data_IF_142712749576
#
_entry.id   IF_142712749576
#
_cell.length_a   1.000
_cell.length_b   1.000
_cell.length_c   1.000
_cell.angle_alpha   90.00
_cell.angle_beta   90.00
_cell.angle_gamma   90.00
#
_symmetry.space_group_name_H-M   'P 1'
#
loop_
_entity.id
_entity.type
_entity.pdbx_description
1 polymer ?
#
# COMPACT_ATOMS: atom_id res chain seq x y z
N UNK A 1 -5.11 16.60 5.26
CA UNK A 1 -5.35 15.80 3.41
C UNK A 1 -3.71 16.20 2.52
N UNK A 2 -3.58 17.78 2.65
CA UNK A 2 -2.65 18.55 1.58
C UNK A 2 -1.18 17.38 1.86
N UNK A 3 -0.46 17.59 3.11
CA UNK A 3 0.66 17.47 3.89
C UNK A 3 0.45 16.32 3.06
N UNK A 4 -0.17 15.65 3.18
CA UNK A 4 -0.13 13.77 2.60
C UNK A 4 -0.12 13.57 0.85
N UNK A 5 -0.99 14.16 0.34
CA UNK A 5 -0.52 14.69 -1.13
C UNK A 5 1.08 15.33 -1.65
N UNK A 6 1.46 16.13 -0.72
CA UNK A 6 2.76 16.83 -0.85
C UNK A 6 3.85 15.58 -0.34
N UNK A 7 3.29 14.79 0.53
CA UNK A 7 4.64 13.69 0.63
C UNK A 7 4.74 12.58 0.10
N UNK A 8 3.75 12.59 -0.81
CA UNK A 8 3.25 11.51 -1.84
C UNK A 8 4.04 12.06 -3.30
N UNK A 9 4.26 13.26 -3.19
CA UNK A 9 4.51 13.85 -4.78
C UNK A 9 6.09 13.61 -5.50
N UNK A 10 7.04 12.78 -4.23
CA UNK A 10 8.82 12.15 -4.52
C UNK A 10 8.21 10.52 -5.65
N UNK A 11 7.33 10.06 -4.27
CA UNK A 11 6.94 8.65 -4.77
C UNK A 11 6.01 8.35 -6.17
N UNK A 12 5.21 9.38 -6.41
CA UNK A 12 4.29 10.14 -7.72
C UNK A 12 5.60 10.14 -8.79
N UNK A 13 6.47 11.41 -8.80
CA UNK A 13 7.89 11.74 -9.46
C UNK A 13 8.62 10.52 -10.19
N UNK A 14 9.09 9.48 -8.79
CA UNK A 14 9.64 8.48 -9.25
C UNK A 14 8.91 7.78 -10.45
N UNK A 15 7.54 7.43 -9.68
CA UNK A 15 6.93 6.65 -10.41
C UNK A 15 6.66 6.55 -12.04
N UNK A 16 6.31 7.96 -12.16
CA UNK A 16 6.58 8.35 -13.58
C UNK A 16 7.34 8.44 -14.44
N UNK A 17 8.76 8.57 -13.98
CA UNK A 17 10.47 8.37 -14.34
C UNK A 17 10.50 7.18 -14.82
N UNK A 18 9.87 6.16 -14.10
CA UNK A 18 9.81 4.85 -14.55
C UNK A 18 9.41 3.84 -15.30
N UNK A 19 7.98 4.48 -15.02
CA UNK A 19 6.85 3.81 -15.91
C UNK A 19 6.58 4.59 -17.06
N UNK A 20 7.36 5.61 -17.02
CA UNK A 20 6.75 6.99 -18.29
C UNK A 20 5.09 7.17 -18.35
N UNK A 21 4.50 7.10 -19.53
CA UNK A 21 3.08 8.10 -19.65
C UNK A 21 2.37 6.92 -18.93
N UNK A 22 2.54 5.53 -19.33
CA UNK A 22 1.56 4.70 -19.04
C UNK A 22 0.63 5.34 -17.36
N UNK A 23 2.47 5.07 -16.73
CA UNK A 23 1.73 4.91 -14.71
C UNK A 23 0.64 6.60 -15.01
N UNK A 24 1.46 7.72 -15.77
CA UNK A 24 0.84 8.68 -15.91
C UNK A 24 -0.71 8.77 -16.31
N UNK A 25 -1.00 8.09 -17.15
CA UNK A 25 -2.30 7.81 -17.31
C UNK A 25 -3.21 7.35 -16.55
N UNK A 26 -2.75 5.83 -15.60
CA UNK A 26 -3.29 5.64 -14.44
C UNK A 26 -3.60 6.47 -13.34
N UNK A 27 -2.68 7.17 -12.99
CA UNK A 27 -2.63 7.93 -12.19
C UNK A 27 -3.53 9.21 -12.34
N UNK A 28 -3.81 9.98 -13.47
CA UNK A 28 -5.23 10.63 -13.74
C UNK A 28 -6.23 10.36 -13.83
N UNK A 29 -6.34 8.60 -14.46
CA UNK A 29 -7.42 8.74 -14.88
C UNK A 29 -8.16 7.97 -13.04
N UNK A 30 -7.27 7.57 -12.69
CA UNK A 30 -7.80 6.72 -11.30
C UNK A 30 -7.69 8.37 -10.16
N UNK A 31 -7.02 9.58 -10.21
CA UNK A 31 -7.51 10.61 -9.36
C UNK A 31 -9.09 11.83 -9.72
N UNK A 32 -8.80 11.65 -11.00
CA UNK A 32 -9.89 12.42 -11.85
C UNK A 32 -11.44 11.36 -11.34
N UNK A 33 -11.39 10.10 -11.68
CA UNK A 33 -12.36 9.22 -11.43
C UNK A 33 -13.00 9.44 -9.86
N UNK A 34 -11.86 9.67 -8.66
CA UNK A 34 -11.63 9.28 -7.37
C UNK A 34 -12.65 11.02 -6.84
N UNK A 35 -11.99 11.95 -7.57
CA UNK A 35 -12.61 13.45 -7.83
C UNK A 35 -14.04 13.39 -7.98
N UNK A 36 -14.59 12.54 -9.18
CA UNK A 36 -15.14 13.27 -9.95
C UNK A 36 -16.91 12.06 -9.42
N UNK A 37 -16.52 11.26 -8.98
CA UNK A 37 -17.28 10.40 -8.14
C UNK A 37 -17.52 10.76 -6.66
N UNK A 38 -17.07 11.14 -6.04
CA UNK A 38 -17.18 12.18 -4.43
C UNK A 38 -18.10 13.11 -4.95
N UNK A 39 -17.69 13.67 -6.08
CA UNK A 39 -18.46 15.29 -6.13
C UNK A 39 -19.83 14.85 -6.85
N UNK A 40 -19.97 13.75 -7.44
CA UNK A 40 -21.56 13.22 -8.26
C UNK A 40 -21.92 12.56 -7.06
N UNK A 41 -21.63 11.66 -6.06
CA UNK A 41 -22.12 10.88 -4.58
C UNK A 41 -22.94 11.88 -4.10
N UNK A 42 -21.66 13.07 -3.27
CA UNK A 42 -22.26 13.87 -2.73
C UNK A 42 -23.32 15.10 -3.30
N UNK A 43 -23.19 15.36 -4.33
CA UNK A 43 -24.33 16.48 -4.94
C UNK A 43 -25.07 15.74 -5.13
N UNK A 44 -25.38 14.93 -5.72
CA UNK A 44 -26.96 14.26 -6.77
C UNK A 44 -27.40 12.84 -5.62
N UNK A 45 -26.62 12.13 -5.04
CA UNK A 45 -26.96 11.12 -4.20
C UNK A 45 -27.44 11.38 -2.77
N UNK A 46 -26.44 12.06 -1.94
CA UNK A 46 -26.83 12.44 -0.65
C UNK A 46 -27.17 13.76 -0.49
N UNK A 47 -27.40 14.76 -1.59
CA UNK A 47 -27.83 16.00 -1.56
C UNK A 47 -26.84 17.16 -0.55
N UNK A 48 -25.81 16.70 -0.48
CA UNK A 48 -25.07 17.64 0.86
C UNK A 48 -23.73 18.47 0.22
N UNK A 49 -23.37 19.25 0.87
CA UNK A 49 -22.06 20.56 0.44
C UNK A 49 -21.16 19.44 -0.46
N UNK A 50 -20.76 19.73 -0.99
CA UNK A 50 -19.78 19.15 -1.39
C UNK A 50 -18.25 18.97 -0.20
N UNK A 51 -17.64 18.12 -0.70
CA UNK A 51 -16.42 17.64 0.44
C UNK A 51 -15.12 17.33 -0.68
N UNK A 52 -15.10 17.92 -1.87
CA UNK A 52 -14.23 17.51 -3.02
C UNK A 52 -12.91 18.57 -2.69
N UNK A 53 -12.93 19.91 -1.56
CA UNK A 53 -11.97 20.74 -1.35
C UNK A 53 -11.32 20.02 0.05
N UNK A 54 -11.60 18.96 0.52
CA UNK A 54 -10.37 18.45 1.61
C UNK A 54 -9.63 17.65 1.32
N UNK A 55 -9.58 17.04 -0.30
CA UNK A 55 -8.38 16.85 -0.60
C UNK A 55 -8.27 15.06 -0.14
N UNK A 56 -9.44 14.57 0.28
CA UNK A 56 -9.72 13.46 0.17
C UNK A 56 -9.79 12.40 -0.81
N UNK A 57 -10.64 12.80 -1.27
CA UNK A 57 -10.38 11.85 -3.00
C UNK A 57 -9.15 11.45 -3.77
N UNK A 58 -8.41 12.53 -3.79
CA UNK A 58 -7.29 13.02 -4.57
C UNK A 58 -6.07 12.31 -4.01
N UNK A 59 -6.11 11.89 -2.52
CA UNK A 59 -4.72 10.82 -1.51
C UNK A 59 -5.95 9.78 -2.08
N UNK A 60 -7.51 9.17 -1.85
CA UNK A 60 -7.44 8.05 -2.47
C UNK A 60 -6.86 7.66 -3.87
N UNK A 61 -7.38 8.76 -4.48
CA UNK A 61 -6.82 8.23 -5.98
C UNK A 61 -5.46 7.81 -6.47
N UNK A 62 -4.71 8.93 -5.67
CA UNK A 62 -2.81 8.77 -5.59
C UNK A 62 -2.61 7.63 -5.33
N UNK A 63 -3.34 7.17 -3.90
CA UNK A 63 -2.33 5.43 -3.29
C UNK A 63 -3.30 4.68 -3.72
N UNK A 64 -4.81 4.77 -4.87
CA UNK A 64 -5.08 3.68 -5.45
C UNK A 64 -4.11 3.44 -6.50
N UNK A 65 -3.94 4.35 -7.55
CA UNK A 65 -2.76 4.21 -8.39
C UNK A 65 -1.51 3.88 -8.48
N UNK A 66 -0.95 4.58 -7.71
CA UNK A 66 0.34 3.62 -6.82
C UNK A 66 0.32 2.07 -6.33
N UNK A 67 -0.62 1.36 -6.39
CA UNK A 67 -0.95 0.08 -5.99
C UNK A 67 -1.22 -0.93 -7.07
N UNK A 68 -1.44 0.11 -8.54
CA UNK A 68 -2.05 -0.71 -9.43
C UNK A 68 -0.65 -0.87 -10.05
N UNK A 69 -0.66 -1.63 -11.01
CA UNK A 69 0.50 -2.29 -13.02
C UNK A 69 0.09 -0.91 -13.31
N UNK A 70 1.41 -0.27 -14.01
CA UNK A 70 1.46 0.95 -15.01
C UNK A 70 0.22 0.80 -16.25
N UNK A 71 0.43 -0.55 -16.26
CA UNK A 71 -0.31 -0.97 -17.24
C UNK A 71 -1.99 -1.44 -17.20
N UNK A 72 -2.58 -0.52 -16.32
CA UNK A 72 -3.68 -1.64 -16.25
C UNK A 72 -4.69 -0.32 -16.98
N UNK A 73 -5.83 -0.85 -17.45
CA UNK A 73 -6.26 -0.61 -18.07
C UNK A 73 -7.45 0.34 -17.78
N UNK A 74 -7.74 1.38 -18.44
CA UNK A 74 -8.62 2.79 -17.71
C UNK A 74 -9.77 2.30 -17.36
N UNK A 75 -10.45 1.90 -18.07
CA UNK A 75 -11.98 0.85 -17.17
C UNK A 75 -11.78 -0.17 -15.55
N UNK A 76 -10.82 -0.46 -15.61
CA UNK A 76 -10.40 -1.59 -14.92
C UNK A 76 -10.02 -0.39 -13.28
N UNK A 77 -9.38 0.89 -13.44
CA UNK A 77 -9.02 1.54 -12.45
C UNK A 77 -10.24 2.95 -12.57
N UNK A 78 -10.97 2.95 -13.27
CA UNK A 78 -12.52 3.27 -13.20
C UNK A 78 -13.14 2.36 -12.19
N UNK A 79 -12.98 1.25 -12.02
CA UNK A 79 -13.87 0.62 -11.57
C UNK A 79 -13.27 0.44 -10.37
N UNK A 80 -12.40 0.46 -9.90
CA UNK A 80 -11.33 0.28 -8.41
C UNK A 80 -11.69 1.82 -8.43
N UNK A 81 -11.95 2.86 -8.33
CA UNK A 81 -12.55 4.03 -7.95
C UNK A 81 -14.10 4.44 -7.80
N UNK A 82 -14.59 3.77 -8.22
CA UNK A 82 -16.00 3.20 -7.84
C UNK A 82 -16.16 2.73 -6.76
N UNK A 83 -15.35 1.32 -6.67
CA UNK A 83 -15.45 1.05 -5.38
C UNK A 83 -14.39 1.39 -4.28
N UNK A 84 -13.79 2.18 -4.08
CA UNK A 84 -12.97 3.08 -3.22
C UNK A 84 -13.66 3.90 -2.53
N UNK A 85 -14.06 5.00 -3.53
CA UNK A 85 -14.95 6.32 -3.25
C UNK A 85 -16.90 5.57 -3.13
N UNK A 86 -17.61 4.87 -3.48
CA UNK A 86 -18.36 4.70 -3.67
C UNK A 86 -18.84 3.60 -2.86
N UNK A 87 -18.43 2.73 -2.88
CA UNK A 87 -18.40 1.46 -1.87
C UNK A 87 -17.86 1.79 -0.24
N UNK A 88 -16.74 2.05 -0.22
CA UNK A 88 -15.97 1.96 0.76
C UNK A 88 -16.13 3.16 1.60
N UNK A 89 -15.81 4.48 0.91
CA UNK A 89 -16.01 5.51 1.78
C UNK A 89 -17.38 6.11 1.45
N UNK A 90 -18.41 6.54 0.81
CA UNK A 90 -19.49 7.49 0.51
C UNK A 90 -20.67 6.25 1.46
N UNK A 91 -20.63 4.82 1.30
CA UNK A 91 -21.51 4.20 2.12
C UNK A 91 -21.39 4.55 3.68
N UNK A 92 -20.66 4.66 3.97
CA UNK A 92 -20.48 4.65 5.33
C UNK A 92 -20.45 6.48 5.88
N UNK A 93 -20.90 7.44 4.78
CA UNK A 93 -20.84 8.67 5.05
C UNK A 93 -19.85 9.52 5.27
N UNK A 94 -18.67 9.07 4.34
CA UNK A 94 -17.85 9.87 3.66
C UNK A 94 -16.52 10.10 4.55
N UNK A 95 -15.58 11.22 4.80
CA UNK A 95 -14.56 11.39 5.00
C UNK A 95 -14.75 11.27 7.00
N UNK A 96 -13.92 10.31 7.12
CA UNK A 96 -14.29 10.28 8.96
C UNK A 96 -14.81 9.39 9.35
N UNK A 97 -15.78 8.69 8.60
CA UNK A 97 -16.43 7.11 9.05
C UNK A 97 -16.46 6.26 8.40
N UNK A 98 -15.32 6.09 7.21
CA UNK A 98 -14.84 4.80 6.89
C UNK A 98 -14.45 3.77 7.74
N UNK A 99 -14.64 2.11 7.52
CA UNK A 99 -14.26 1.37 8.74
C UNK A 99 -13.17 1.19 7.81
N UNK A 100 -12.76 0.59 6.46
CA UNK A 100 -11.49 0.69 5.54
C UNK A 100 -11.43 1.54 5.30
N UNK A 101 -10.14 1.45 4.95
CA UNK A 101 -8.73 2.00 4.35
C UNK A 101 -9.71 2.16 2.26
N UNK A 102 -9.84 3.36 2.15
CA UNK A 102 -10.99 2.99 0.74
C UNK A 102 -9.75 2.66 -0.31
N UNK A 103 -8.81 3.53 -0.69
CA UNK A 103 -7.86 2.77 -1.77
C UNK A 103 -7.48 1.30 -1.67
N UNK A 104 -7.47 0.94 -0.36
CA UNK A 104 -6.67 -0.81 -0.03
C UNK A 104 -8.25 -1.65 -0.47
N UNK A 105 -9.74 -1.06 -0.06
CA UNK A 105 -10.59 -1.82 -0.70
C UNK A 105 -10.86 -1.81 -1.91
N UNK A 106 -10.48 -1.20 -2.66
CA UNK A 106 -10.24 -0.89 -4.66
C UNK A 106 -9.52 -1.63 -5.00
N UNK A 107 -8.34 -1.66 -4.37
CA UNK A 107 -6.93 -2.25 -4.33
C UNK A 107 -7.22 -3.78 -4.70
N UNK A 108 -7.69 -4.50 -3.59
CA UNK A 108 -8.42 -5.78 -3.11
C UNK A 108 -9.36 -6.16 -4.10
N UNK A 109 -10.17 -5.39 -3.73
CA UNK A 109 -11.56 -6.28 -4.97
C UNK A 109 -11.14 -5.89 -6.38
N UNK A 110 -10.03 -5.03 -6.92
CA UNK A 110 -9.41 -5.61 -8.39
C UNK A 110 -8.85 -6.57 -8.45
N UNK A 111 -8.05 -7.12 -7.23
CA UNK A 111 -7.07 -7.80 -7.21
C UNK A 111 -8.05 -9.28 -7.10
N UNK A 112 -8.91 -9.33 -6.67
CA UNK A 112 -10.15 -10.62 -6.72
C UNK A 112 -10.88 -10.79 -7.64
N UNK A 113 -11.44 -9.90 -8.66
CA UNK A 113 -12.01 -9.43 -9.82
C UNK A 113 -11.50 -9.33 -10.93
N UNK A 114 -10.10 -9.20 -10.81
CA UNK A 114 -9.70 -8.73 -12.13
C UNK A 114 -8.28 -9.46 -12.08
N UNK A 115 -7.60 -10.76 -11.68
CA UNK A 115 -6.78 -10.73 -11.65
C UNK A 115 -5.44 -11.22 -12.55
N UNK A 116 -5.84 -10.91 -13.62
CA UNK A 116 -4.72 -10.74 -14.78
C UNK A 116 -4.42 -9.62 -15.03
N UNK A 117 -5.07 -8.52 -14.68
CA UNK A 117 -4.46 -6.92 -14.96
C UNK A 117 -4.00 -6.59 -13.62
N UNK A 118 -4.09 -7.24 -12.52
CA UNK A 118 -3.75 -6.92 -11.19
C UNK A 118 -2.15 -7.97 -10.63
N UNK A 119 -1.65 -8.80 -11.61
CA UNK A 119 -0.57 -9.49 -11.70
C UNK A 119 0.29 -9.26 -12.36
N UNK A 120 0.06 -8.57 -13.50
CA UNK A 120 0.68 -8.11 -14.63
C UNK A 120 1.66 -7.37 -14.46
N UNK A 121 2.76 -7.35 -14.05
CA UNK A 121 3.74 -6.32 -13.27
C UNK A 121 4.48 -5.82 -14.62
N UNK A 122 4.86 -4.62 -14.85
CA UNK A 122 6.06 -4.26 -15.75
C UNK A 122 7.26 -3.79 -14.78
N UNK A 123 8.09 -4.15 -15.99
CA UNK A 123 9.62 -4.19 -15.57
C UNK A 123 9.79 -2.28 -16.03
N UNK A 124 10.69 -1.29 -15.37
CA UNK A 124 10.63 -0.14 -15.70
C UNK A 124 11.77 0.02 -16.26
N UNK A 125 11.15 0.96 -17.73
CA UNK A 125 11.55 0.85 -19.14
C UNK A 125 12.22 1.96 -19.37
N UNK A 126 11.85 3.56 -18.29
CA UNK A 126 12.08 4.81 -18.14
C UNK A 126 10.92 5.19 -19.09
N UNK A 127 11.12 6.75 -19.13
CA UNK A 127 9.97 7.82 -19.57
C UNK A 127 9.40 7.90 -21.12
N UNK A 128 10.37 7.29 -21.53
CA UNK A 128 10.24 6.85 -23.41
C UNK A 128 10.33 5.47 -23.75
N UNK A 129 10.47 4.79 -22.93
CA UNK A 129 9.91 3.02 -23.16
C UNK A 129 9.08 2.51 -23.96
N UNK A 130 9.29 2.36 -24.89
CA UNK A 130 7.99 1.90 -25.67
C UNK A 130 7.31 0.64 -25.82
N UNK A 131 8.10 -0.04 -25.32
CA UNK A 131 7.73 -1.68 -24.98
C UNK A 131 7.97 -1.89 -22.83
N UNK A 132 6.28 -2.21 -22.61
CA UNK A 132 5.99 -2.28 -21.36
C UNK A 132 6.15 -4.34 -21.17
N UNK A 133 8.11 -4.12 -21.06
CA UNK A 133 7.98 -5.95 -20.92
C UNK A 133 7.47 -5.93 -19.51
N UNK A 134 6.40 -6.84 -19.47
CA UNK A 134 6.23 -7.53 -18.21
C UNK A 134 7.15 -8.49 -17.33
N UNK A 135 7.08 -8.33 -16.35
CA UNK A 135 8.11 -9.39 -15.59
C UNK A 135 7.54 -9.19 -14.32
N UNK A 136 7.91 -10.94 -12.90
CA UNK A 136 7.49 -10.99 -12.09
C UNK A 136 7.91 -10.08 -11.03
N UNK A 137 7.37 -10.08 -9.62
CA UNK A 137 8.23 -8.91 -8.81
C UNK A 137 8.69 -10.22 -8.09
N UNK A 138 9.43 -9.46 -7.17
CA UNK A 138 10.96 -10.51 -6.74
C UNK A 138 10.16 -11.38 -5.76
N UNK A 139 9.07 -10.66 -5.17
CA UNK A 139 8.49 -11.91 -4.08
C UNK A 139 7.37 -12.76 -5.10
N UNK A 140 6.94 -12.35 -6.21
CA UNK A 140 6.46 -13.60 -7.42
C UNK A 140 7.77 -14.66 -7.68
N UNK A 141 9.15 -14.25 -8.05
CA UNK A 141 10.18 -14.67 -8.30
C UNK A 141 10.40 -15.76 -7.24
N UNK A 142 10.46 -15.31 -6.22
CA UNK A 142 10.50 -16.28 -5.17
C UNK A 142 9.92 -16.90 -4.96
N UNK A 143 8.12 -17.01 -4.96
CA UNK A 143 7.13 -17.95 -4.52
C UNK A 143 7.39 -19.24 -5.70
N UNK A 144 7.89 -18.38 -7.03
CA UNK A 144 7.29 -19.55 -8.27
C UNK A 144 8.78 -20.08 -7.77
N UNK A 145 9.82 -19.99 -7.40
CA UNK A 145 11.53 -20.75 -7.20
C UNK A 145 11.21 -21.47 -6.06
N UNK A 146 10.74 -21.35 -5.01
CA UNK A 146 10.58 -22.23 -3.92
C UNK A 146 8.97 -23.18 -3.79
N UNK A 147 8.15 -22.99 -4.82
CA UNK A 147 7.00 -23.78 -5.22
C UNK A 147 8.15 -24.78 -6.04
N UNK A 148 8.79 -24.85 -6.90
CA UNK A 148 10.21 -25.74 -7.84
C UNK A 148 11.09 -26.14 -7.08
N UNK A 149 11.18 -26.03 -5.37
CA UNK A 149 12.42 -26.64 -4.92
C UNK A 149 13.84 -25.97 -4.93
N UNK A 150 13.61 -24.78 -6.03
CA UNK A 150 14.84 -23.82 -5.82
C UNK A 150 15.00 -22.87 -4.38
N UNK A 151 16.28 -22.71 -3.86
CA UNK A 151 16.71 -22.00 -2.41
C UNK A 151 16.33 -20.36 -2.58
N UNK A 152 15.91 -19.96 -1.75
CA UNK A 152 15.56 -18.83 -1.64
C UNK A 152 16.40 -17.90 -2.30
N UNK A 153 18.15 -18.30 -1.91
CA UNK A 153 19.18 -17.35 -1.66
C UNK A 153 19.54 -17.72 -3.25
N UNK A 154 19.69 -18.79 -3.81
CA UNK A 154 19.82 -18.95 -5.55
C UNK A 154 19.22 -18.27 -5.95
N UNK A 155 17.75 -18.14 -5.95
CA UNK A 155 16.72 -17.20 -6.36
C UNK A 155 17.06 -15.62 -6.44
N UNK A 156 17.94 -15.03 -5.43
CA UNK A 156 18.27 -14.08 -5.58
C UNK A 156 19.04 -13.60 -6.34
N UNK A 157 20.56 -14.46 -6.25
CA UNK A 157 21.50 -14.37 -6.97
C UNK A 157 21.33 -14.78 -8.53
N UNK A 158 20.61 -15.68 -8.70
CA UNK A 158 20.29 -16.03 -10.34
C UNK A 158 19.96 -14.83 -10.71
N UNK A 159 18.72 -14.17 -10.58
CA UNK A 159 17.82 -13.13 -10.91
C UNK A 159 18.73 -11.85 -10.95
N UNK A 160 19.57 -11.79 -10.41
CA UNK A 160 20.26 -10.80 -9.75
C UNK A 160 19.69 -9.29 -9.13
N UNK A 161 18.87 -9.84 -7.88
CA UNK A 161 18.05 -8.88 -7.17
C UNK A 161 19.11 -8.37 -6.12
N UNK A 162 19.76 -7.71 -6.54
CA UNK A 162 20.53 -6.38 -5.63
C UNK A 162 19.54 -5.56 -4.63
N UNK A 163 20.31 -5.07 -3.17
CA UNK A 163 19.62 -4.52 -2.18
C UNK A 163 19.63 -2.70 -2.68
N UNK A 164 20.71 -2.47 -3.61
CA UNK A 164 20.26 -1.21 -4.14
C UNK A 164 19.48 -0.82 -5.19
N UNK A 165 19.34 -2.15 -6.16
CA UNK A 165 18.12 -2.23 -6.72
C UNK A 165 16.87 -1.77 -6.42
N UNK A 166 16.29 -2.58 -5.00
CA UNK A 166 15.27 -2.31 -4.11
C UNK A 166 15.00 -1.09 -3.82
N UNK A 167 16.38 -0.26 -3.71
CA UNK A 167 16.55 1.49 -2.44
C UNK A 167 16.15 2.45 -3.26
N UNK A 168 17.28 1.71 -4.69
CA UNK A 168 16.46 3.03 -5.95
C UNK A 168 15.83 3.26 -7.15
N UNK A 169 14.91 1.77 -7.35
CA UNK A 169 14.06 2.02 -8.37
C UNK A 169 14.33 1.24 -9.67
N UNK A 170 14.72 0.33 -9.04
CA UNK A 170 14.72 -0.74 -10.69
C UNK A 170 13.95 -2.38 -10.42
N UNK A 171 13.47 -2.34 -10.45
CA UNK A 171 12.88 -3.42 -9.69
C UNK A 171 11.12 -3.50 -9.93
N UNK A 172 10.84 -4.60 -11.06
CA UNK A 172 8.82 -4.53 -10.96
C UNK A 172 8.34 -4.93 -10.52
N UNK A 173 7.39 -3.89 -10.13
CA UNK A 173 6.02 -4.53 -8.98
C UNK A 173 5.37 -2.90 -9.09
N UNK A 174 4.52 -2.61 -8.52
CA UNK A 174 3.35 -1.73 -7.92
C UNK A 174 3.96 -0.19 -8.28
N UNK A 175 3.74 0.69 -8.85
CA UNK A 175 4.26 1.81 -9.19
C UNK A 175 4.68 2.77 -7.75
N UNK A 176 4.19 2.54 -6.53
CA UNK A 176 4.09 2.40 -5.50
C UNK A 176 5.76 2.14 -5.08
N UNK A 177 6.08 0.88 -5.17
CA UNK A 177 7.16 0.26 -4.72
C UNK A 177 8.60 0.33 -5.17
N UNK A 178 8.52 1.42 -6.70
CA UNK A 178 9.46 1.45 -6.79
C UNK A 178 10.94 2.39 -7.04
N UNK A 179 10.74 2.73 -5.46
CA UNK A 179 11.85 3.55 -4.78
C UNK A 179 11.46 3.59 -3.32
N UNK A 180 12.12 2.86 -2.39
CA UNK A 180 11.73 2.99 -0.96
C UNK A 180 12.87 4.55 -0.32
N UNK A 181 13.24 4.69 -1.30
CA UNK A 181 13.82 6.23 -0.73
C UNK A 181 12.78 7.34 -1.12
N UNK A 182 11.81 7.65 -2.03
CA UNK A 182 10.89 8.37 -2.34
C UNK A 182 9.83 8.46 -1.42
N UNK A 183 9.47 6.71 -0.95
CA UNK A 183 8.91 6.75 -0.01
C UNK A 183 9.06 7.40 1.54
N UNK A 184 10.14 6.58 1.94
CA UNK A 184 10.70 7.13 3.13
C UNK A 184 11.01 8.61 3.03
N UNK A 185 11.42 9.53 2.21
CA UNK A 185 11.34 10.66 2.27
C UNK A 185 9.95 11.29 2.32
N UNK A 186 9.14 10.85 2.00
CA UNK A 186 7.72 11.75 2.28
C UNK A 186 6.99 11.60 3.57
N UNK A 187 7.54 9.83 4.21
CA UNK A 187 7.20 9.85 5.76
C UNK A 187 8.00 10.15 6.43
N UNK A 188 9.09 10.96 6.28
CA UNK A 188 9.66 11.74 7.61
C UNK A 188 9.01 13.34 6.72
N UNK A 189 9.36 13.68 5.84
CA UNK A 189 8.21 14.86 5.66
C UNK A 189 7.09 14.66 6.50
N UNK A 190 5.88 14.12 6.65
CA UNK A 190 4.99 13.82 7.73
C UNK A 190 5.07 13.51 8.88
N UNK A 191 6.19 13.16 9.40
CA UNK A 191 6.94 12.54 10.25
C UNK A 191 7.23 14.16 11.29
N UNK A 192 8.00 14.90 10.37
CA UNK A 192 8.37 16.62 10.61
C UNK A 192 6.85 17.17 10.70
N UNK A 193 6.47 17.12 10.13
CA UNK A 193 4.67 18.17 9.68
C UNK A 193 4.09 17.59 10.87
N UNK A 194 4.25 16.61 11.85
CA UNK A 194 3.56 16.19 13.15
C UNK A 194 2.11 15.47 12.66
N UNK A 195 2.14 15.25 11.04
CA UNK A 195 0.62 14.52 10.24
C UNK A 195 0.52 13.49 11.11
N UNK A 196 1.61 12.53 11.05
CA UNK A 196 1.56 11.08 11.83
C UNK A 196 2.55 10.47 12.55
N UNK A 197 2.17 9.81 13.69
CA UNK A 197 3.07 9.55 14.70
C UNK A 197 3.82 8.23 14.16
N UNK A 198 5.31 7.66 14.91
CA UNK A 198 6.19 7.00 14.57
C UNK A 198 5.53 5.33 14.72
N UNK A 199 4.72 5.54 15.75
CA UNK A 199 4.37 4.32 16.33
C UNK A 199 3.75 3.07 15.51
N UNK A 200 2.99 3.00 14.51
CA UNK A 200 2.29 1.58 13.65
C UNK A 200 3.43 1.85 12.84
N UNK A 201 4.02 2.76 12.13
CA UNK A 201 4.83 2.02 10.83
C UNK A 201 5.92 1.93 11.64
N UNK A 202 6.78 1.88 12.62
CA UNK A 202 7.64 1.17 13.65
C UNK A 202 7.23 -0.24 13.91
N UNK A 203 6.09 -0.38 14.26
CA UNK A 203 5.48 -2.07 14.60
C UNK A 203 5.79 -2.41 13.86
N UNK A 204 4.66 -2.10 12.53
CA UNK A 204 4.69 -2.55 11.57
C UNK A 204 6.27 -3.66 10.89
N UNK A 205 6.93 -2.65 10.69
CA UNK A 205 8.54 -3.02 9.92
C UNK A 205 9.01 -3.37 11.53
N UNK A 206 9.18 -3.29 12.67
CA UNK A 206 9.72 -4.17 13.95
C UNK A 206 9.27 -5.63 13.48
N UNK A 207 7.87 -6.11 13.30
CA UNK A 207 7.44 -7.02 13.48
C UNK A 207 7.56 -7.92 11.93
N UNK A 208 7.93 -7.54 11.09
CA UNK A 208 8.48 -8.02 9.95
C UNK A 208 9.50 -8.53 9.65
N UNK A 209 10.70 -7.41 10.24
CA UNK A 209 12.00 -8.01 10.74
C UNK A 209 12.20 -8.84 11.43
N UNK A 210 11.25 -8.82 12.91
CA UNK A 210 11.53 -9.99 13.90
C UNK A 210 10.73 -11.34 13.40
N UNK A 211 9.89 -11.37 13.21
CA UNK A 211 9.63 -12.72 12.44
C UNK A 211 10.17 -13.70 11.11
N UNK A 212 10.63 -12.57 10.55
CA UNK A 212 11.04 -12.87 9.09
C UNK A 212 12.49 -13.21 9.80
N UNK A 213 13.22 -12.53 10.78
CA UNK A 213 14.44 -13.01 11.23
C UNK A 213 14.40 -14.54 11.75
N UNK A 214 13.65 -14.84 12.57
CA UNK A 214 13.06 -15.97 13.17
C UNK A 214 12.66 -17.36 11.82
N UNK A 215 11.97 -16.97 11.03
CA UNK A 215 11.80 -17.85 9.83
C UNK A 215 13.46 -17.77 9.06
N UNK A 216 13.94 -16.83 9.42
CA UNK A 216 15.28 -17.10 8.33
C UNK A 216 16.28 -17.74 8.93
N UNK A 217 16.41 -17.56 10.33
CA UNK A 217 17.25 -18.44 11.07
C UNK A 217 17.09 -19.91 11.62
N UNK A 218 15.63 -19.85 11.58
CA UNK A 218 14.81 -22.03 11.17
C UNK A 218 15.29 -22.14 10.04
N UNK A 219 15.29 -21.80 8.71
CA UNK A 219 15.62 -22.32 7.35
C UNK A 219 15.79 -21.10 6.42
N UNK A 220 17.30 -21.10 6.28
CA UNK A 220 17.95 -20.11 5.33
C UNK A 220 17.42 -20.31 4.05
N UNK A 221 17.13 -21.80 3.71
CA UNK A 221 16.82 -22.33 2.24
C UNK A 221 15.21 -22.14 1.33
N UNK A 222 14.34 -21.80 2.43
CA UNK A 222 12.74 -21.57 2.33
C UNK A 222 12.69 -20.18 2.78
N UNK A 223 12.99 -19.60 3.48
CA UNK A 223 12.67 -18.13 4.02
C UNK A 223 13.52 -17.11 3.67
N UNK A 224 12.93 -16.41 2.79
CA UNK A 224 14.09 -14.71 2.37
C UNK A 224 14.61 -13.93 3.91
N UNK A 225 15.74 -12.98 3.72
CA UNK A 225 16.57 -12.61 4.49
C UNK A 225 14.85 -11.00 5.19
N UNK A 226 15.17 -10.68 6.80
CA UNK A 226 14.60 -9.69 6.89
C UNK A 226 14.23 -8.47 6.17
N UNK A 227 16.32 -7.93 5.55
CA UNK A 227 16.13 -6.77 4.41
C UNK A 227 15.22 -7.04 2.95
N UNK A 228 15.26 -8.41 2.33
CA UNK A 228 14.23 -8.44 1.37
C UNK A 228 12.78 -8.07 1.86
N UNK A 229 12.85 -8.70 2.73
CA UNK A 229 11.02 -8.81 3.16
C UNK A 229 10.66 -7.35 3.65
N UNK A 230 10.92 -6.26 4.26
CA UNK A 230 11.15 -4.54 4.07
C UNK A 230 11.38 -3.86 3.20
N UNK A 231 12.06 -4.33 2.13
CA UNK A 231 12.26 -3.71 1.18
C UNK A 231 11.41 -4.04 -0.18
N UNK A 232 10.64 -5.22 -0.35
CA UNK A 232 9.82 -5.93 -1.51
C UNK A 232 8.21 -5.70 -1.13
N UNK A 233 7.54 -5.71 -1.97
CA UNK A 233 5.97 -5.65 -2.14
C UNK A 233 5.25 -4.46 -1.21
N UNK A 234 4.49 -3.69 -1.37
CA UNK A 234 3.97 -2.68 -1.00
C UNK A 234 4.26 -2.26 0.48
N UNK A 235 5.28 -2.98 1.17
CA UNK A 235 5.21 -2.49 2.83
C UNK A 235 5.45 -1.48 2.96
N UNK A 236 6.22 -0.87 2.31
CA UNK A 236 6.89 0.56 3.07
C UNK A 236 5.66 1.52 2.51
N UNK A 237 4.89 1.36 1.38
CA UNK A 237 3.73 2.18 0.98
C UNK A 237 2.56 2.05 1.92
N UNK A 238 2.35 0.67 2.38
CA UNK A 238 1.13 0.52 3.12
C UNK A 238 1.40 0.92 4.80
N UNK A 239 2.88 0.32 5.17
CA UNK A 239 3.09 0.75 6.56
C UNK A 239 3.42 2.65 6.82
N UNK A 240 3.71 3.24 5.75
CA UNK A 240 4.06 5.00 5.92
C UNK A 240 2.60 5.63 5.68
N UNK A 241 2.00 5.02 4.94
CA UNK A 241 0.56 6.01 3.94
C UNK A 241 -0.69 4.90 4.22
N UNK A 242 -1.24 4.39 4.07
CA UNK A 242 -2.31 3.52 4.45
C UNK A 242 -2.75 3.03 6.01
N UNK A 243 -1.76 2.35 6.13
CA UNK A 243 -2.10 1.63 8.10
C UNK A 243 -1.67 2.85 8.86
N UNK A 244 -1.41 4.36 8.41
CA UNK A 244 -1.26 5.60 9.32
C UNK A 244 -2.56 6.23 9.08
N UNK A 245 -3.21 5.93 8.22
CA UNK A 245 -4.57 6.88 7.98
C UNK A 245 -5.21 7.10 9.23
N UNK A 246 -5.74 8.17 9.55
CA UNK A 246 -6.33 8.57 11.08
C UNK A 246 -7.48 7.98 11.06
N UNK A 247 -8.31 7.99 10.00
CA UNK A 247 -9.92 7.38 10.30
C UNK A 247 -9.98 5.59 10.21
N UNK A 248 -8.90 4.90 9.80
CA UNK A 248 -8.77 3.63 9.65
C UNK A 248 -8.03 2.96 10.85
N UNK A 249 -7.06 3.62 11.55
CA UNK A 249 -6.08 3.28 12.65
C UNK A 249 -6.39 3.56 13.94
N UNK A 250 -5.99 3.04 15.13
CA UNK A 250 -6.89 3.40 16.72
C UNK A 250 -5.73 4.98 16.90
N UNK A 251 -6.89 5.37 17.87
CA UNK A 251 -6.48 6.62 18.39
C UNK A 251 -5.60 6.51 19.60
N UNK A 252 -5.38 5.61 19.89
CA UNK A 252 -4.07 5.00 21.38
C UNK A 252 -2.93 4.70 20.80
N UNK A 253 -1.75 4.92 21.27
CA UNK A 253 -0.48 4.99 20.90
C UNK A 253 -0.58 3.32 21.34
N UNK A 254 -1.01 2.50 22.54
CA UNK A 254 -0.80 1.00 22.80
C UNK A 254 -1.78 0.53 21.76
N UNK A 255 -2.80 0.96 21.73
CA UNK A 255 -3.47 0.13 20.07
C UNK A 255 -2.83 0.40 18.87
N UNK A 256 -2.62 1.29 18.42
CA UNK A 256 -1.41 1.80 17.45
C UNK A 256 0.02 0.45 17.22
N UNK A 257 0.00 -0.16 18.17
CA UNK A 257 1.25 -0.63 18.34
C UNK A 257 1.03 -2.14 18.09
N UNK A 258 -0.19 -2.72 18.80
CA UNK A 258 -0.82 -3.88 18.42
C UNK A 258 -1.01 -3.79 17.26
N UNK A 259 -1.88 -2.99 16.64
CA UNK A 259 -2.45 -2.87 15.42
C UNK A 259 -1.67 -3.06 14.20
N UNK A 260 0.08 -2.73 14.31
CA UNK A 260 1.19 -2.62 13.60
C UNK A 260 1.62 -4.19 13.89
N UNK A 261 2.10 -4.48 14.97
CA UNK A 261 2.29 -6.01 15.08
C UNK A 261 0.97 -6.72 14.44
N UNK A 262 0.04 -6.70 14.59
CA UNK A 262 -0.84 -7.87 13.61
C UNK A 262 -0.77 -7.46 12.11
N UNK A 263 -0.85 -6.26 11.88
CA UNK A 263 -0.07 -5.58 10.48
C UNK A 263 0.91 -6.53 10.06
N UNK A 264 2.20 -6.71 10.82
CA UNK A 264 3.36 -6.59 10.07
C UNK A 264 3.24 -8.72 10.53
N UNK A 265 2.68 -9.33 11.40
CA UNK A 265 2.07 -10.59 11.29
C UNK A 265 1.29 -11.44 10.43
N UNK A 266 0.13 -10.87 10.00
CA UNK A 266 -0.63 -11.11 8.65
C UNK A 266 0.20 -10.83 7.83
N UNK A 267 0.87 -10.05 7.78
CA UNK A 267 1.44 -9.73 6.42
C UNK A 267 2.46 -10.87 5.91
N UNK A 268 3.52 -11.42 7.02
CA UNK A 268 4.19 -12.13 6.65
C UNK A 268 3.69 -13.70 6.60
N UNK A 269 2.85 -13.91 7.48
CA UNK A 269 1.81 -15.03 7.28
C UNK A 269 1.37 -15.48 5.78
N UNK A 270 0.73 -14.30 4.92
CA UNK A 270 0.23 -14.72 3.87
C UNK A 270 1.48 -14.71 3.04
N UNK A 271 2.62 -13.76 3.07
CA UNK A 271 3.68 -14.61 2.09
C UNK A 271 4.79 -15.33 2.11
N UNK A 272 4.64 -15.86 3.11
CA UNK A 272 4.89 -17.09 3.53
C UNK A 272 4.03 -18.80 3.05
N UNK A 273 3.23 -18.63 3.06
CA UNK A 273 1.84 -19.74 3.62
C UNK A 273 0.42 -18.77 2.74
N UNK A 274 0.27 -17.82 1.94
CA UNK A 274 -0.57 -17.53 1.24
C UNK A 274 -0.01 -17.77 -0.19
N UNK A 275 -1.60 -17.62 -0.85
CA UNK A 275 -1.19 -17.91 -2.27
C UNK A 275 -1.18 -16.53 -3.00
N UNK A 276 -1.09 -15.43 -2.75
CA UNK A 276 -0.25 -14.27 -3.14
C UNK A 276 0.44 -13.79 -2.08
N UNK A 277 1.23 -13.56 -3.19
CA UNK A 277 2.68 -13.08 -2.93
C UNK A 277 3.06 -11.56 -1.73
N UNK A 278 1.86 -10.81 -2.38
CA UNK A 278 1.84 -9.70 -1.35
C UNK A 278 0.69 -9.74 -0.60
N UNK A 279 0.87 -9.69 0.95
CA UNK A 279 -0.04 -9.56 2.04
C UNK A 279 -0.30 -8.42 2.42
N UNK A 280 0.30 -6.81 2.34
CA UNK A 280 -0.09 -6.00 2.95
C UNK A 280 -1.27 -5.71 3.09
N UNK A 281 -1.90 -5.38 1.57
CA UNK A 281 -3.46 -4.89 1.34
C UNK A 281 -4.50 -5.59 2.46
N UNK A 282 -4.48 -6.42 2.31
CA UNK A 282 -5.41 -8.08 3.17
C UNK A 282 -4.91 -7.69 4.52
N UNK A 283 -3.85 -7.15 5.02
CA UNK A 283 -3.03 -7.40 6.47
C UNK A 283 -3.65 -5.94 7.26
N UNK A 284 -3.86 -5.10 6.65
CA UNK A 284 -4.40 -3.67 7.00
C UNK A 284 -5.67 -3.69 7.05
N UNK A 285 -6.34 -4.15 5.82
CA UNK A 285 -7.88 -4.22 6.23
C UNK A 285 -8.49 -5.79 7.10
N UNK A 286 -7.89 -6.79 7.10
CA UNK A 286 -7.93 -7.55 8.28
C UNK A 286 -8.19 -6.75 9.76
N UNK A 287 -7.31 -6.01 10.14
CA UNK A 287 -6.70 -4.88 11.13
C UNK A 287 -7.33 -4.16 11.01
N UNK A 288 -8.09 -3.33 10.42
CA UNK A 288 -8.93 -2.28 10.33
C UNK A 288 -10.34 -2.91 11.11
N UNK A 289 -10.66 -3.96 10.51
CA UNK A 289 -12.04 -4.35 11.13
C UNK A 289 -11.89 -4.34 12.92
N UNK A 290 -10.46 -4.47 13.59
CA UNK A 290 -10.40 -5.03 14.82
C UNK A 290 -10.30 -3.55 15.45
N UNK A 291 -10.06 -2.00 14.69
CA UNK A 291 -9.79 -0.91 14.85
C UNK A 291 -10.79 -0.54 16.76
N UNK A 292 -12.35 -0.69 16.17
CA UNK A 292 -13.28 -0.74 17.21
C UNK A 292 -13.02 -1.02 18.26
N UNK A 293 -12.55 -2.57 18.28
CA UNK A 293 -12.46 -3.40 19.43
C UNK A 293 -11.30 -2.62 20.07
N UNK A 294 -9.87 -2.97 19.78
CA UNK A 294 -8.85 -1.82 20.00
C UNK A 294 -9.38 -0.79 20.46
N UNK A 295 -9.80 0.32 20.07
CA UNK A 295 -10.31 1.91 20.43
C UNK A 295 -11.01 1.70 21.93
N UNK A 296 -12.03 0.50 22.54
CA UNK A 296 -12.45 -0.02 23.29
C UNK A 296 -11.82 -0.96 24.54
N UNK A 297 -10.80 -1.26 24.36
CA UNK A 297 -9.53 -1.85 25.11
C UNK A 297 -8.77 -0.61 25.68
N UNK A 298 -8.20 0.02 24.80
CA UNK A 298 -7.20 0.79 24.90
C UNK A 298 -7.91 2.45 24.75
N UNK A 299 -8.48 2.76 25.56
CA UNK A 299 -9.24 4.60 25.81
C UNK A 299 -8.20 5.00 25.86
N UNK A 300 -7.35 6.08 25.16
CA UNK A 300 -7.52 7.40 26.05
C UNK A 300 -7.58 7.89 27.33
N UNK A 301 -7.16 8.35 28.33
CA UNK A 301 -7.28 9.13 29.16
C UNK A 301 -8.33 10.19 29.04
N UNK A 302 -8.99 10.50 29.74
CA UNK A 302 -9.86 11.73 29.48
C UNK A 302 -9.03 12.79 30.32
N UNK A 303 -8.97 13.91 29.31
CA UNK A 303 -8.01 15.33 30.64
C UNK A 303 -9.41 15.73 31.71
N UNK A 304 -8.27 15.75 33.05
CA UNK A 304 -9.09 16.04 34.24
C UNK A 304 -9.92 14.98 34.33
N UNK A 305 -9.17 13.32 34.66
CA UNK A 305 -10.04 12.24 35.34
C UNK A 305 -8.23 11.78 35.39
N UNK A 306 -8.05 12.08 36.72
CA UNK A 306 -6.74 11.39 37.59
C UNK A 306 -6.91 10.12 37.15
#
# INVERSE_FOLDING_TARGET
MRDVVIALIPAVVVSVVFYGLAELLVLAVSVISCVALEYLITKYLLKAPSTVGDWSAAVTGILLALNLPATTPWWVVFIGAVVAIGVAKMTFGGLGQNVFNPALVGRVFLLISFPTYMTNWTIPGGLFGADAISGATPLGIINEGLMKGASAADLIAQNGLTYSQMLFANIGGSAGEVSAIAILSGFIYLLARKVIKPWITLSILGTVAAVSCVFWLADPTQFTDPVFNLLTGGLLLGSCFMATDYVTSPMSTKGGIIFGIGIGFITLMIRYFGSYPEGVSFAILIMNSTVPLLNKWFHQKKYGRA
#
